data_IF_098001822729
#
_entry.id   IF_098001822729
#
_cell.length_a   1.000
_cell.length_b   1.000
_cell.length_c   1.000
_cell.angle_alpha   90.00
_cell.angle_beta   90.00
_cell.angle_gamma   90.00
#
_symmetry.space_group_name_H-M   'P 1'
#
loop_
_entity.id
_entity.type
_entity.pdbx_description
1 polymer ?
#
# COMPACT_ATOMS: atom_id res chain seq x y z
N UNK A 1 11.82 17.00 81.02
CA UNK A 1 10.89 17.11 79.81
C UNK A 1 10.66 16.03 79.74
N UNK A 2 9.52 15.30 79.72
CA UNK A 2 7.88 15.34 79.56
C UNK A 2 7.57 15.23 78.09
N UNK A 3 7.00 13.66 77.82
CA UNK A 3 5.93 13.63 77.18
C UNK A 3 5.82 13.84 75.34
N UNK A 4 5.32 13.14 74.73
CA UNK A 4 4.65 11.50 74.51
C UNK A 4 4.07 11.92 73.03
N UNK A 5 4.07 10.88 72.14
CA UNK A 5 2.86 10.48 71.50
C UNK A 5 3.30 10.60 69.99
N UNK A 6 3.05 9.59 69.42
CA UNK A 6 2.57 9.27 67.80
C UNK A 6 1.34 10.22 67.35
N UNK A 7 1.33 10.70 66.18
CA UNK A 7 0.09 10.04 65.35
C UNK A 7 0.43 10.26 63.80
N UNK A 8 -0.53 9.58 63.03
CA UNK A 8 0.11 9.41 61.57
C UNK A 8 0.12 10.76 60.45
N UNK A 9 0.33 10.88 59.56
CA UNK A 9 0.12 11.32 58.47
C UNK A 9 0.35 10.40 57.24
N UNK A 10 -0.86 9.70 57.15
CA UNK A 10 -1.06 9.16 55.85
C UNK A 10 -1.49 9.88 54.78
N UNK A 11 -0.12 10.04 53.72
CA UNK A 11 0.02 10.02 52.39
C UNK A 11 -0.32 9.85 51.17
N UNK A 12 -1.64 9.27 50.86
CA UNK A 12 -2.28 8.30 49.82
C UNK A 12 -2.59 9.69 48.68
N UNK A 13 -1.14 9.90 47.80
CA UNK A 13 -0.62 10.30 46.39
C UNK A 13 -0.65 9.23 45.35
N UNK A 14 -1.80 9.22 44.35
CA UNK A 14 -2.34 8.51 43.87
C UNK A 14 -0.68 8.18 42.60
N UNK A 15 -0.74 6.58 42.80
CA UNK A 15 -0.48 6.35 40.93
C UNK A 15 -1.36 6.84 40.54
N UNK A 16 -0.03 7.63 39.65
CA UNK A 16 -1.09 7.79 38.23
C UNK A 16 -0.67 7.04 36.89
N UNK A 17 -1.46 6.27 36.72
CA UNK A 17 -1.94 5.38 35.71
C UNK A 17 -1.60 6.02 34.59
N UNK A 18 -0.27 6.39 34.04
CA UNK A 18 -0.18 6.88 32.85
C UNK A 18 -0.28 5.57 32.05
N UNK A 19 -1.77 5.70 31.59
CA UNK A 19 -2.10 4.98 30.40
C UNK A 19 -1.05 4.95 29.36
N UNK A 20 -0.41 4.13 28.99
CA UNK A 20 0.24 4.68 27.55
C UNK A 20 -0.41 4.68 26.32
N UNK A 21 -0.14 5.86 25.38
CA UNK A 21 -0.95 5.94 24.38
C UNK A 21 -1.27 4.94 23.71
N UNK A 22 -2.62 4.58 23.49
CA UNK A 22 -3.25 3.19 22.59
C UNK A 22 -2.70 3.34 21.33
N UNK A 23 -1.99 2.39 20.95
CA UNK A 23 -1.35 2.39 19.29
C UNK A 23 -2.82 2.57 18.71
N UNK A 24 -2.85 3.96 17.79
CA UNK A 24 -3.75 4.22 17.16
C UNK A 24 -3.79 2.92 16.11
N UNK A 25 -5.49 2.54 16.13
CA UNK A 25 -5.98 1.36 15.58
C UNK A 25 -5.58 1.44 14.28
N UNK A 26 -4.94 0.38 13.70
CA UNK A 26 -4.71 0.38 12.03
C UNK A 26 -5.87 0.45 11.73
N UNK A 27 -6.19 1.55 10.67
CA UNK A 27 -6.55 1.47 9.76
C UNK A 27 -6.85 0.47 9.19
N UNK A 28 -7.58 -0.40 8.87
CA UNK A 28 -8.01 -1.16 8.14
C UNK A 28 -7.33 -0.66 6.51
N UNK A 29 -6.30 -0.75 5.41
CA UNK A 29 -6.37 -0.48 4.63
C UNK A 29 -7.60 -1.03 3.69
N UNK A 30 -8.78 -0.85 3.30
CA UNK A 30 -9.72 -1.12 2.48
C UNK A 30 -9.04 -1.15 0.90
N UNK A 31 -8.95 -2.07 0.66
CA UNK A 31 -8.50 -2.25 -0.67
C UNK A 31 -9.83 -2.37 -1.02
N UNK A 32 -10.52 -1.37 -1.73
CA UNK A 32 -11.68 -1.78 -2.63
C UNK A 32 -11.29 -2.40 -3.92
N UNK A 33 -10.03 -2.95 -4.27
CA UNK A 33 -9.27 -3.12 -5.34
C UNK A 33 -9.59 -4.61 -5.50
N UNK A 34 -9.93 -5.36 -4.82
CA UNK A 34 -9.66 -6.80 -4.14
C UNK A 34 -10.59 -7.57 -6.01
N UNK A 35 -10.55 -6.77 -6.90
CA UNK A 35 -10.27 -7.59 -8.23
C UNK A 35 -10.14 -8.85 -8.39
N UNK A 36 -10.59 -10.16 -8.81
CA UNK A 36 -10.45 -11.61 -8.60
C UNK A 36 -9.10 -11.82 -9.22
N UNK A 37 -7.88 -12.32 -8.45
CA UNK A 37 -7.14 -13.04 -8.88
C UNK A 37 -7.45 -14.24 -9.24
N UNK A 38 -6.64 -14.73 -10.69
CA UNK A 38 -6.79 -16.06 -11.87
C UNK A 38 -7.40 -17.28 -10.25
N UNK A 39 -8.64 -17.63 -10.31
CA UNK A 39 -8.68 -18.68 -9.34
C UNK A 39 -8.11 -20.09 -9.21
N UNK A 40 -7.26 -20.09 -8.15
CA UNK A 40 -6.36 -21.26 -8.04
C UNK A 40 -5.03 -20.75 -8.38
N UNK A 41 -4.12 -19.70 -7.80
CA UNK A 41 -3.38 -19.28 -7.60
C UNK A 41 -2.82 -18.79 -6.78
N UNK A 42 -1.64 -19.03 -6.33
CA UNK A 42 -0.77 -18.81 -4.69
C UNK A 42 0.19 -17.78 -4.92
N UNK A 43 0.17 -16.82 -3.61
CA UNK A 43 0.95 -15.91 -4.30
C UNK A 43 1.65 -15.64 -2.87
N UNK A 44 3.10 -15.30 -3.23
CA UNK A 44 3.72 -15.52 -1.42
C UNK A 44 4.64 -14.41 -1.71
N UNK A 45 5.55 -13.68 -1.06
CA UNK A 45 6.52 -12.93 -1.26
C UNK A 45 8.18 -13.88 -0.54
N UNK A 46 9.29 -13.59 -0.78
CA UNK A 46 10.57 -14.01 -0.09
C UNK A 46 11.60 -12.51 -0.21
N UNK A 47 12.79 -13.22 0.77
CA UNK A 47 13.51 -12.57 1.52
C UNK A 47 14.60 -12.55 0.05
N UNK A 48 15.19 -11.33 -0.38
CA UNK A 48 16.05 -11.25 -1.64
C UNK A 48 17.35 -10.83 -0.97
N UNK A 49 18.76 -11.58 -0.82
CA UNK A 49 19.53 -10.75 -0.60
C UNK A 49 20.39 -9.91 -1.30
N UNK A 50 20.98 -8.82 -1.09
CA UNK A 50 21.18 -7.66 -1.42
C UNK A 50 22.31 -7.29 -1.09
N UNK A 51 23.26 -7.73 -1.72
CA UNK A 51 25.05 -7.79 -1.33
C UNK A 51 25.25 -8.53 0.16
N UNK A 52 26.39 -8.15 0.88
CA UNK A 52 27.18 -9.39 1.38
C UNK A 52 26.21 -9.37 2.77
N UNK A 53 25.24 -8.43 3.30
CA UNK A 53 24.91 -8.86 4.68
C UNK A 53 23.33 -7.75 4.44
N UNK A 54 22.61 -7.25 3.39
CA UNK A 54 21.37 -6.55 3.11
C UNK A 54 20.11 -7.49 2.78
N UNK A 55 18.98 -7.81 3.62
CA UNK A 55 18.03 -8.30 3.27
C UNK A 55 16.65 -7.62 2.98
N UNK A 56 15.93 -8.01 1.82
CA UNK A 56 14.63 -7.25 1.92
C UNK A 56 13.58 -8.26 1.52
N UNK A 57 12.10 -7.60 1.91
CA UNK A 57 11.33 -8.64 1.43
C UNK A 57 10.78 -7.82 -0.06
N UNK A 58 11.83 -8.95 -1.45
CA UNK A 58 11.29 -7.90 -2.34
C UNK A 58 10.84 -8.75 -3.62
N UNK A 59 11.05 -10.04 -3.57
CA UNK A 59 10.82 -10.97 -4.48
C UNK A 59 9.27 -11.59 -4.31
N UNK A 60 8.47 -11.35 -4.91
CA UNK A 60 7.05 -12.17 -5.19
C UNK A 60 6.96 -12.87 -6.45
N UNK A 61 6.19 -14.06 -6.00
CA UNK A 61 6.03 -14.87 -6.43
C UNK A 61 4.37 -15.84 -6.63
N UNK A 62 4.28 -16.26 -7.76
CA UNK A 62 2.88 -16.60 -8.25
C UNK A 62 2.96 -17.90 -8.71
N UNK A 63 2.57 -18.67 -8.50
CA UNK A 63 2.17 -20.40 -8.53
C UNK A 63 0.57 -21.01 -9.03
N UNK A 64 -0.21 -20.78 -10.45
CA UNK A 64 -1.23 -21.03 -10.35
C UNK A 64 -1.25 -22.60 -10.99
N UNK A 65 -2.50 -23.11 -10.73
CA UNK A 65 -3.06 -24.53 -11.33
C UNK A 65 -3.28 -24.81 -12.92
N UNK A 66 -3.74 -23.44 -13.39
CA UNK A 66 -4.01 -23.45 -14.98
C UNK A 66 -3.33 -22.54 -15.18
N UNK A 67 -3.05 -22.27 -16.98
CA UNK A 67 -2.94 -21.31 -17.74
C UNK A 67 -1.51 -21.06 -17.71
N UNK A 68 -1.76 -19.36 -18.85
CA UNK A 68 -0.20 -19.60 -18.68
C UNK A 68 -0.16 -17.86 -18.13
N UNK A 69 0.57 -17.19 -16.94
CA UNK A 69 0.47 -16.09 -16.67
C UNK A 69 2.00 -15.31 -16.44
N UNK A 70 1.85 -14.15 -15.85
CA UNK A 70 3.05 -13.35 -15.69
C UNK A 70 2.78 -13.04 -13.79
N UNK A 71 3.61 -12.71 -13.19
CA UNK A 71 3.26 -11.75 -12.05
C UNK A 71 3.43 -10.29 -12.39
N UNK A 72 3.05 -9.80 -11.14
CA UNK A 72 2.76 -8.12 -11.08
C UNK A 72 3.24 -8.25 -9.23
N UNK A 73 4.11 -6.75 -9.07
CA UNK A 73 4.67 -6.57 -7.52
C UNK A 73 4.00 -5.41 -7.80
N UNK A 74 3.56 -4.80 -6.52
CA UNK A 74 3.12 -3.70 -6.20
C UNK A 74 4.19 -3.64 -5.01
N UNK A 75 5.29 -2.32 -5.19
CA UNK A 75 6.22 -2.57 -4.69
C UNK A 75 6.53 -1.10 -3.60
N UNK A 76 6.66 -1.09 -2.89
CA UNK A 76 7.24 0.63 -1.98
C UNK A 76 8.92 0.57 -1.45
N UNK A 77 8.78 2.08 -2.24
CA UNK A 77 10.28 2.73 -1.30
C UNK A 77 10.37 2.39 -0.16
N UNK A 78 11.31 1.71 1.16
CA UNK A 78 11.42 1.96 2.13
C UNK A 78 11.87 3.28 2.74
N UNK A 79 12.63 3.99 2.53
CA UNK A 79 13.17 5.78 2.80
C UNK A 79 12.00 6.27 2.66
N UNK A 80 11.57 6.52 0.81
CA UNK A 80 10.42 7.55 0.67
C UNK A 80 9.27 6.92 1.05
N UNK A 81 8.50 6.19 1.11
CA UNK A 81 7.17 5.26 1.36
C UNK A 81 6.85 5.51 -0.42
N UNK A 82 7.48 5.84 -1.43
CA UNK A 82 6.63 6.01 -2.57
C UNK A 82 6.53 4.37 -3.23
N UNK A 83 5.59 4.16 -3.81
CA UNK A 83 4.90 3.19 -4.70
C UNK A 83 5.10 2.86 -5.91
N UNK A 84 5.65 1.81 -6.58
CA UNK A 84 5.59 1.66 -7.75
C UNK A 84 5.34 -0.10 -8.25
N UNK A 85 5.17 -0.40 -9.31
CA UNK A 85 4.49 -1.89 -9.80
C UNK A 85 5.94 -2.21 -11.07
N UNK A 86 5.86 -3.58 -10.82
CA UNK A 86 7.03 -4.24 -11.56
C UNK A 86 6.08 -5.37 -11.94
N UNK A 87 6.56 -5.79 -13.51
CA UNK A 87 6.22 -6.89 -13.97
C UNK A 87 7.54 -7.90 -14.28
N UNK A 88 6.41 -9.27 -14.05
CA UNK A 88 7.84 -10.46 -14.42
C UNK A 88 8.55 -10.05 -16.04
N UNK A 89 9.11 -10.45 -16.48
CA UNK A 89 9.54 -10.33 -17.92
C UNK A 89 8.91 -11.49 -19.03
N UNK A 90 8.66 -12.68 -18.58
CA UNK A 90 8.21 -13.84 -19.46
C UNK A 90 7.07 -14.18 -18.55
N UNK A 91 5.97 -15.00 -19.40
CA UNK A 91 5.06 -15.66 -18.94
C UNK A 91 5.41 -16.96 -18.73
N UNK A 92 5.20 -17.86 -17.68
CA UNK A 92 4.99 -19.19 -17.18
C UNK A 92 3.85 -20.13 -17.40
N UNK A 93 3.97 -21.32 -17.83
CA UNK A 93 3.14 -22.15 -17.91
C UNK A 93 2.53 -22.72 -16.57
N UNK A 94 1.36 -22.97 -16.00
CA UNK A 94 1.22 -23.89 -14.87
C UNK A 94 1.62 -25.64 -15.44
N UNK A 95 2.50 -25.67 -14.17
CA UNK A 95 2.19 -25.14 -12.34
C UNK A 95 3.77 -24.48 -12.42
N UNK A 96 4.12 -24.16 -13.65
CA UNK A 96 5.30 -23.04 -13.11
C UNK A 96 5.26 -22.40 -12.22
N UNK A 97 6.42 -21.81 -11.39
CA UNK A 97 6.17 -20.56 -10.47
C UNK A 97 6.92 -19.47 -11.54
N UNK A 98 5.91 -18.10 -11.51
CA UNK A 98 6.41 -16.82 -11.99
C UNK A 98 6.88 -16.23 -10.71
N UNK A 99 8.30 -15.41 -11.23
CA UNK A 99 9.10 -14.73 -10.10
C UNK A 99 9.35 -13.04 -10.68
N UNK A 100 8.81 -12.12 -9.76
CA UNK A 100 9.59 -10.36 -9.67
C UNK A 100 10.40 -10.27 -8.90
N UNK A 101 11.23 -9.22 -9.04
CA UNK A 101 11.76 -8.76 -7.62
C UNK A 101 11.34 -7.27 -7.89
N UNK A 102 11.24 -6.44 -6.63
CA UNK A 102 10.70 -5.65 -6.37
C UNK A 102 12.38 -4.58 -6.46
N UNK A 103 12.68 -3.38 -6.96
CA UNK A 103 14.25 -2.68 -7.15
C UNK A 103 15.23 -3.20 -5.08
N UNK A 104 16.53 -3.11 -5.41
CA UNK A 104 16.71 -3.33 -3.79
C UNK A 104 16.92 -2.11 -2.96
N UNK A 105 16.26 -2.85 -1.85
CA UNK A 105 16.18 -2.09 -1.14
C UNK A 105 15.08 -1.69 -0.59
N UNK A 106 13.72 -2.25 -1.32
CA UNK A 106 12.42 -2.12 -1.25
C UNK A 106 11.30 -3.07 -0.93
N UNK A 107 10.45 -3.04 -0.89
CA UNK A 107 9.25 -4.12 0.17
C UNK A 107 8.48 -4.71 -1.82
N UNK A 108 7.56 -5.91 -1.39
CA UNK A 108 6.67 -5.79 -2.35
C UNK A 108 5.47 -5.91 -1.43
N UNK A 109 4.64 -5.18 -1.86
CA UNK A 109 3.73 -4.99 -0.80
C UNK A 109 2.56 -5.76 -1.11
N UNK A 110 2.46 -6.06 -2.83
CA UNK A 110 1.29 -6.92 -2.98
C UNK A 110 1.33 -7.93 -3.76
N UNK A 111 1.00 -9.04 -4.19
CA UNK A 111 1.82 -9.97 -5.72
C UNK A 111 0.65 -10.22 -6.23
N UNK A 112 0.78 -10.47 -7.26
CA UNK A 112 -0.89 -10.37 -8.13
C UNK A 112 -0.30 -11.22 -9.21
N UNK A 113 -1.07 -12.13 -9.77
CA UNK A 113 -1.09 -13.10 -10.78
C UNK A 113 -1.23 -12.10 -12.60
N UNK A 114 -0.66 -12.24 -13.50
CA UNK A 114 -1.69 -11.18 -14.31
C UNK A 114 -1.31 -12.39 -15.88
N UNK A 115 -2.77 -12.71 -16.02
CA UNK A 115 -2.89 -13.38 -17.21
C UNK A 115 -2.25 -12.76 -18.56
N UNK A 116 -1.89 -14.31 -19.52
CA UNK A 116 -0.93 -14.08 -20.95
C UNK A 116 -1.61 -15.10 -21.73
N UNK A 117 -2.63 -14.25 -22.84
CA UNK A 117 -2.38 -13.05 -23.11
C UNK A 117 -3.16 -12.12 -22.29
N UNK A 118 -3.02 -10.95 -21.93
CA UNK A 118 -4.37 -10.28 -21.54
C UNK A 118 -5.33 -10.14 -22.23
N UNK A 119 -6.70 -9.75 -21.28
CA UNK A 119 -7.78 -9.21 -22.14
C UNK A 119 -7.63 -8.12 -23.02
N UNK A 120 -8.68 -8.30 -24.26
CA UNK A 120 -8.47 -6.96 -25.06
C UNK A 120 -9.63 -6.14 -24.80
N UNK A 121 -10.24 -6.23 -24.15
CA UNK A 121 -11.45 -5.41 -23.73
C UNK A 121 -11.80 -4.69 -22.05
N UNK A 122 -12.12 -3.74 -21.77
CA UNK A 122 -12.15 -3.52 -20.38
C UNK A 122 -10.65 -2.81 -19.47
N UNK A 123 -11.25 -2.67 -18.54
CA UNK A 123 -9.92 -1.96 -17.43
C UNK A 123 -10.26 -2.99 -16.42
N UNK A 124 -8.54 -3.88 -16.18
CA UNK A 124 -8.45 -5.03 -15.73
C UNK A 124 -7.29 -5.05 -14.69
N UNK A 125 -7.01 -5.70 -13.66
CA UNK A 125 -5.96 -5.81 -12.67
C UNK A 125 -5.13 -4.45 -12.58
N UNK A 126 -6.41 -3.87 -11.72
CA UNK A 126 -5.59 -2.69 -10.94
C UNK A 126 -5.18 -2.66 -9.93
N UNK A 127 -3.78 -2.02 -9.75
CA UNK A 127 -3.49 -2.00 -8.69
C UNK A 127 -3.50 -0.15 -8.14
N UNK A 128 -3.56 0.21 -6.97
CA UNK A 128 -3.57 1.87 -6.79
C UNK A 128 -3.01 1.91 -4.98
N UNK A 129 -1.77 3.08 -4.87
CA UNK A 129 -1.02 3.27 -4.21
C UNK A 129 -1.56 4.55 -3.54
N UNK A 130 -1.33 4.91 -2.52
CA UNK A 130 -1.44 6.30 -1.31
C UNK A 130 -0.19 7.01 -1.28
N UNK A 131 0.58 8.14 -1.84
CA UNK A 131 1.76 8.27 -1.41
C UNK A 131 2.01 9.20 -0.55
N UNK A 132 2.94 9.53 0.42
CA UNK A 132 3.29 11.22 1.48
C UNK A 132 3.41 12.05 0.36
N UNK A 133 2.62 13.55 0.45
CA UNK A 133 3.02 14.74 -0.47
C UNK A 133 3.80 15.56 0.99
N UNK A 134 4.89 16.20 0.58
CA UNK A 134 5.87 16.46 2.03
C UNK A 134 5.48 18.19 1.29
N UNK A 135 4.71 18.89 2.72
CA UNK A 135 4.58 20.34 2.49
C UNK A 135 4.92 20.82 3.85
N UNK A 136 6.39 21.24 3.74
CA UNK A 136 7.30 21.56 4.80
C UNK A 136 7.46 20.77 5.99
N UNK A 137 7.41 20.55 7.29
CA UNK A 137 7.79 19.81 8.21
C UNK A 137 6.74 18.23 8.53
N UNK A 138 5.46 18.52 8.12
CA UNK A 138 4.50 17.26 7.41
C UNK A 138 4.63 16.43 6.56
N UNK A 139 3.83 15.52 7.20
CA UNK A 139 3.77 14.49 5.77
C UNK A 139 2.28 14.67 6.20
N UNK A 140 1.81 14.50 4.60
CA UNK A 140 0.41 14.26 4.55
C UNK A 140 0.11 13.66 3.14
N UNK A 141 -1.27 12.68 3.04
CA UNK A 141 -1.77 11.47 2.21
C UNK A 141 -1.86 12.60 0.91
N UNK A 142 -1.41 13.03 0.29
CA UNK A 142 -1.74 13.98 -0.49
C UNK A 142 -2.30 13.54 -2.35
N UNK A 143 -1.63 12.16 -2.63
CA UNK A 143 -1.03 12.03 -3.78
C UNK A 143 -1.67 10.47 -4.20
N UNK A 144 -2.36 9.87 -5.06
CA UNK A 144 -2.82 8.90 -5.48
C UNK A 144 -2.33 8.50 -6.76
N UNK A 145 -2.06 7.18 -6.74
CA UNK A 145 -1.46 6.63 -8.19
C UNK A 145 -2.34 5.32 -8.91
N UNK A 146 -2.70 5.09 -9.71
CA UNK A 146 -3.08 3.82 -10.16
C UNK A 146 -2.29 3.46 -11.41
N UNK A 147 -2.35 1.79 -11.43
CA UNK A 147 -1.57 1.28 -12.76
C UNK A 147 -2.85 -0.20 -13.09
N UNK A 148 -2.93 0.27 -14.17
CA UNK A 148 -3.72 -0.99 -14.66
C UNK A 148 -2.90 -2.26 -15.89
N UNK A 149 -4.06 -3.21 -15.97
CA UNK A 149 -2.76 -4.04 -16.90
C UNK A 149 -3.40 -4.03 -18.06
N UNK A 150 -4.64 -3.75 -18.66
CA UNK A 150 -5.45 -3.24 -19.68
C UNK A 150 -6.34 -2.29 -19.48
N UNK A 151 -6.73 -1.82 -21.04
CA UNK A 151 -7.26 -0.33 -21.14
C UNK A 151 -7.26 0.97 -20.80
N UNK A 152 -8.01 2.14 -20.99
CA UNK A 152 -8.03 3.29 -20.90
C UNK A 152 -8.33 3.55 -19.52
N UNK A 153 -8.13 3.84 -18.68
CA UNK A 153 -8.51 4.25 -17.33
C UNK A 153 -7.81 6.09 -16.62
N UNK A 154 -8.12 6.02 -15.67
CA UNK A 154 -7.82 7.23 -15.22
C UNK A 154 -7.67 7.28 -13.32
N UNK A 155 -6.80 7.68 -12.43
CA UNK A 155 -6.89 7.56 -10.79
C UNK A 155 -8.22 8.28 -10.62
N UNK A 156 -8.77 7.71 -9.56
CA UNK A 156 -9.99 8.65 -9.00
C UNK A 156 -9.49 8.29 -7.30
N UNK A 157 -8.79 10.02 -6.64
CA UNK A 157 -8.87 9.97 -5.49
C UNK A 157 -10.19 10.25 -4.75
N UNK A 158 -10.29 9.75 -3.72
CA UNK A 158 -11.42 10.14 -2.55
C UNK A 158 -10.42 10.99 -1.28
N UNK A 159 -10.77 12.06 -1.76
CA UNK A 159 -10.00 12.92 -0.39
C UNK A 159 -10.99 13.77 0.33
N UNK A 160 -10.06 13.59 1.52
CA UNK A 160 -10.61 14.57 2.80
C UNK A 160 -10.43 15.90 3.10
N UNK A 161 -10.72 16.85 3.53
CA UNK A 161 -10.44 17.67 4.06
C UNK A 161 -9.79 17.90 5.41
N UNK A 162 -8.63 17.89 6.01
CA UNK A 162 -7.88 17.52 7.01
C UNK A 162 -8.28 18.48 8.33
N UNK A 163 -9.12 19.46 8.01
CA UNK A 163 -9.49 20.50 9.00
C UNK A 163 -10.80 20.29 9.05
N UNK A 164 -11.53 20.34 8.32
CA UNK A 164 -12.79 20.17 8.14
C UNK A 164 -13.93 18.62 7.89
N UNK A 165 -13.05 17.91 7.70
CA UNK A 165 -13.16 16.61 7.14
C UNK A 165 -14.29 16.28 6.37
N UNK A 166 -14.56 17.66 5.13
CA UNK A 166 -15.73 17.21 3.93
C UNK A 166 -14.94 16.07 3.16
N UNK A 167 -15.79 15.92 2.63
CA UNK A 167 -14.78 15.02 1.38
C UNK A 167 -15.11 15.44 0.24
N UNK A 168 -14.59 15.02 -1.24
CA UNK A 168 -14.47 14.78 -2.04
C UNK A 168 -13.71 13.99 -3.19
N UNK A 169 -14.05 14.40 -4.43
CA UNK A 169 -13.12 13.43 -5.64
C UNK A 169 -12.31 14.00 -6.54
N UNK A 170 -11.05 13.66 -6.74
CA UNK A 170 -10.37 14.72 -7.75
C UNK A 170 -9.72 12.94 -8.83
N UNK A 171 -10.06 13.26 -9.82
CA UNK A 171 -9.60 12.09 -11.09
C UNK A 171 -7.98 13.03 -11.62
N UNK A 172 -7.05 11.87 -11.97
CA UNK A 172 -6.29 11.87 -12.85
C UNK A 172 -6.30 12.18 -14.04
N UNK A 173 -5.16 11.92 -15.04
CA UNK A 173 -5.28 11.96 -16.30
C UNK A 173 -5.38 10.46 -16.59
N UNK A 174 -6.20 10.47 -17.94
CA UNK A 174 -6.36 9.33 -18.96
C UNK A 174 -5.41 9.10 -19.18
N UNK A 175 -5.00 7.70 -19.17
CA UNK A 175 -3.45 7.25 -19.51
C UNK A 175 -4.18 5.53 -20.02
N UNK A 176 -3.44 5.10 -21.18
CA UNK A 176 -3.43 3.75 -21.62
C UNK A 176 -2.47 2.64 -20.88
N UNK A 177 -3.10 1.69 -20.35
CA UNK A 177 -2.58 0.74 -19.68
C UNK A 177 -0.56 0.14 -20.69
N UNK A 178 -0.07 0.07 -20.14
CA UNK A 178 0.51 -0.17 -18.55
C UNK A 178 1.26 1.14 -18.12
N UNK A 179 0.64 2.39 -18.35
CA UNK A 179 1.29 3.71 -17.97
C UNK A 179 0.39 3.98 -16.95
N UNK A 180 1.36 4.47 -15.85
CA UNK A 180 0.25 4.91 -14.16
C UNK A 180 -0.01 6.21 -15.04
N UNK A 181 -1.43 6.35 -13.88
CA UNK A 181 -2.24 7.87 -13.56
C UNK A 181 -2.33 7.85 -12.49
N UNK A 182 -1.79 9.21 -12.23
CA UNK A 182 -1.22 10.00 -10.77
C UNK A 182 -1.65 11.40 -10.66
N UNK A 183 -2.30 11.49 -9.29
CA UNK A 183 -3.31 12.58 -9.27
C UNK A 183 -2.64 12.99 -7.38
N UNK A 184 -3.28 14.31 -7.63
CA UNK A 184 -3.27 14.92 -6.19
C UNK A 184 -4.57 15.79 -5.48
N UNK A 185 -4.63 15.37 -3.76
CA UNK A 185 -5.52 16.15 -3.69
C UNK A 185 -5.45 17.38 -3.29
N UNK A 186 -6.11 18.39 -3.31
CA UNK A 186 -5.83 19.69 -2.87
C UNK A 186 -4.60 20.02 -1.44
N UNK A 187 -4.38 21.07 -1.46
CA UNK A 187 -3.42 21.13 -0.44
C UNK A 187 -3.96 21.28 0.52
N UNK A 188 -2.75 20.50 1.87
CA UNK A 188 -3.78 20.21 3.35
C UNK A 188 -4.43 19.19 3.35
N UNK A 189 -4.70 18.53 2.15
CA UNK A 189 -6.05 17.25 2.29
C UNK A 189 -5.27 16.00 1.99
N UNK A 190 -6.56 14.82 2.47
CA UNK A 190 -5.42 13.37 2.84
C UNK A 190 -6.47 12.71 1.46
N UNK A 191 -5.81 12.03 1.21
CA UNK A 191 -6.26 10.41 0.66
C UNK A 191 -6.69 9.56 1.42
N UNK A 192 -8.16 9.32 1.69
CA UNK A 192 -8.67 8.28 1.93
C UNK A 192 -8.71 7.32 1.25
N UNK A 193 -8.87 7.21 0.03
CA UNK A 193 -8.89 6.05 -0.82
C UNK A 193 -8.29 6.30 -2.51
N UNK A 194 -7.96 5.19 -2.99
CA UNK A 194 -7.36 5.51 -4.08
C UNK A 194 -7.64 4.16 -5.16
N UNK A 195 -8.36 4.47 -6.26
CA UNK A 195 -8.49 3.11 -6.93
C UNK A 195 -8.27 3.89 -8.94
N UNK A 196 -8.16 3.15 -9.50
CA UNK A 196 -8.05 3.13 -10.92
C UNK A 196 -9.53 2.69 -11.76
N UNK A 197 -10.33 3.97 -12.19
CA UNK A 197 -11.32 3.70 -13.01
C UNK A 197 -11.63 3.38 -14.30
N UNK A 198 -12.28 3.58 -15.35
CA UNK A 198 -12.20 3.88 -16.68
C UNK A 198 -12.24 5.17 -17.07
N UNK A 199 -11.85 5.52 -18.09
CA UNK A 199 -11.45 6.71 -18.12
C UNK A 199 -12.68 7.62 -18.86
#
# INVERSE_FOLDING_TARGET
MTHSRAWAVAAVLGLSVVTAPTPASATARIDPSAQAAASGCTTWVEWVQGGSNSYYYGRGNVQCASGRYKVKLQCRNLQTGVGYVVYGGYAVNAPGTATATCYSGNVAEGVYPVDDPLPTTGVTGCVSWAEWVHEGSNHYYGRGSAQCDTGTYRVQIQCRNAQTGQRYVVYGPAVTAPRTSTTTCYQGNVADAVSGVPA
#
